data_IF_473145850383
#
_entry.id   IF_473145850383
#
_cell.length_a   1.000
_cell.length_b   1.000
_cell.length_c   1.000
_cell.angle_alpha   90.00
_cell.angle_beta   90.00
_cell.angle_gamma   90.00
#
_symmetry.space_group_name_H-M   'P 1'
#
loop_
_entity.id
_entity.type
_entity.pdbx_description
1 polymer ?
#
# COMPACT_ATOMS: atom_id res chain seq x y z
N UNK A 1 -1.50 -10.55 11.05
CA UNK A 1 -2.32 -9.30 11.38
C UNK A 1 -2.01 -8.11 10.05
N UNK A 2 -3.34 -7.13 9.93
CA UNK A 2 -2.97 -7.04 8.12
C UNK A 2 -1.65 -6.14 7.59
N UNK A 3 -1.03 -5.52 8.59
CA UNK A 3 -0.01 -5.42 8.19
C UNK A 3 1.11 -6.34 7.52
N UNK A 4 1.07 -7.25 7.78
CA UNK A 4 1.82 -8.56 7.37
C UNK A 4 1.57 -9.07 6.14
N UNK A 5 -0.21 -8.67 6.07
CA UNK A 5 -0.80 -8.91 4.63
C UNK A 5 -0.12 -7.81 3.55
N UNK A 6 -0.59 -6.76 3.87
CA UNK A 6 0.12 -5.79 3.23
C UNK A 6 1.34 -5.31 2.71
N UNK A 7 2.17 -5.90 3.66
CA UNK A 7 3.79 -5.91 3.25
C UNK A 7 3.98 -7.10 2.48
N UNK A 8 3.54 -8.57 2.46
CA UNK A 8 3.60 -9.68 1.39
C UNK A 8 3.14 -9.51 0.03
N UNK A 9 1.93 -8.56 0.36
CA UNK A 9 1.06 -8.24 -1.21
C UNK A 9 2.10 -6.83 -1.80
N UNK A 10 2.60 -5.93 -1.34
CA UNK A 10 3.36 -5.20 -1.70
C UNK A 10 4.61 -5.62 -2.44
N UNK A 11 5.26 -6.56 -1.85
CA UNK A 11 6.58 -6.94 -1.95
C UNK A 11 6.49 -8.24 -3.47
N UNK A 12 5.14 -8.65 -3.27
CA UNK A 12 4.79 -9.68 -4.09
C UNK A 12 4.76 -8.90 -5.36
N UNK A 13 3.60 -7.95 -5.21
CA UNK A 13 3.36 -7.11 -6.46
C UNK A 13 4.30 -6.13 -7.07
N UNK A 14 5.10 -5.80 -6.30
CA UNK A 14 6.11 -5.17 -7.07
C UNK A 14 7.50 -5.43 -7.04
N UNK A 15 8.10 -6.49 -6.49
CA UNK A 15 9.33 -6.84 -5.91
C UNK A 15 10.33 -6.05 -4.93
N UNK A 16 9.90 -5.05 -4.87
CA UNK A 16 10.56 -4.07 -3.54
C UNK A 16 10.50 -4.10 -2.88
N UNK A 17 11.64 -4.04 -1.64
CA UNK A 17 11.48 -3.88 -0.19
C UNK A 17 10.57 -2.87 0.37
N UNK A 18 10.15 -3.48 1.04
CA UNK A 18 8.79 -2.79 1.79
C UNK A 18 9.04 -2.60 3.66
N UNK A 19 8.74 -1.27 3.59
CA UNK A 19 9.37 -1.15 5.11
C UNK A 19 8.12 -0.95 5.92
N UNK A 20 7.83 -0.87 7.33
CA UNK A 20 6.81 0.19 8.13
C UNK A 20 6.95 0.86 8.59
N UNK A 21 6.34 2.11 7.89
CA UNK A 21 6.35 3.43 8.91
C UNK A 21 7.55 4.56 7.71
N UNK A 22 8.57 4.12 7.89
CA UNK A 22 9.79 4.76 7.30
C UNK A 22 10.66 4.01 6.56
N UNK A 23 11.53 4.40 6.03
CA UNK A 23 12.25 3.46 4.76
C UNK A 23 14.08 3.59 5.10
N UNK A 24 14.08 2.42 4.52
CA UNK A 24 15.93 2.17 5.11
C UNK A 24 15.73 1.42 3.75
N UNK A 25 16.74 1.78 2.65
CA UNK A 25 17.69 1.40 1.66
C UNK A 25 17.83 2.41 0.54
N UNK A 26 17.74 1.80 -0.49
CA UNK A 26 18.22 2.30 -1.87
C UNK A 26 16.98 2.05 -2.54
N UNK A 27 16.63 3.38 -3.13
CA UNK A 27 15.67 3.95 -3.61
C UNK A 27 15.76 2.71 -5.11
N UNK A 28 14.35 2.32 -5.58
CA UNK A 28 12.90 2.72 -5.18
C UNK A 28 12.59 1.99 -4.06
N UNK A 29 12.03 2.29 -3.22
CA UNK A 29 11.59 1.45 -2.19
C UNK A 29 10.14 1.83 -1.54
N UNK A 30 9.52 0.87 -0.72
CA UNK A 30 7.97 1.39 -0.68
C UNK A 30 7.97 1.38 1.26
N UNK A 31 6.98 2.06 1.74
CA UNK A 31 6.57 2.43 3.06
C UNK A 31 5.30 2.51 3.00
N UNK A 32 5.05 1.34 4.12
CA UNK A 32 3.40 1.78 4.41
C UNK A 32 2.73 1.93 5.66
N UNK A 33 1.59 2.78 5.98
CA UNK A 33 1.30 3.04 7.62
C UNK A 33 -0.42 2.06 7.36
N UNK A 34 -0.33 1.77 8.35
CA UNK A 34 -1.99 1.18 8.85
C UNK A 34 -2.62 1.86 9.64
N UNK A 35 -3.97 2.91 9.31
CA UNK A 35 -4.17 2.80 11.09
C UNK A 35 -5.99 2.78 11.22
N UNK A 36 -5.99 2.47 12.27
CA UNK A 36 -7.40 1.04 12.33
C UNK A 36 -8.34 2.43 12.48
N UNK A 37 -9.65 2.07 11.56
CA UNK A 37 -10.73 2.94 11.75
C UNK A 37 -11.79 2.18 12.32
N UNK A 38 -12.16 1.08 12.03
CA UNK A 38 -13.14 0.59 12.43
C UNK A 38 -12.74 -0.99 13.22
N UNK A 39 -13.85 -1.37 13.99
CA UNK A 39 -13.50 -2.27 14.93
C UNK A 39 -14.64 -3.59 14.12
N UNK A 40 -14.73 -4.80 15.04
CA UNK A 40 -16.11 -5.89 14.45
C UNK A 40 -15.59 -7.19 13.75
N UNK A 41 -16.82 -8.23 13.55
CA UNK A 41 -16.50 -9.05 12.19
C UNK A 41 -15.78 -8.38 11.61
N UNK A 42 -16.17 -7.94 10.90
CA UNK A 42 -15.39 -7.47 9.88
C UNK A 42 -14.71 -5.74 10.19
N UNK A 43 -13.24 -5.89 10.25
CA UNK A 43 -12.45 -4.58 10.78
C UNK A 43 -12.38 -3.69 9.30
N UNK A 44 -12.14 -1.90 9.89
CA UNK A 44 -12.19 -1.14 8.81
C UNK A 44 -10.30 -0.60 9.19
N UNK A 45 -9.53 -0.38 8.30
CA UNK A 45 -8.39 0.23 8.13
C UNK A 45 -7.98 0.95 6.89
N UNK A 46 -7.54 2.28 7.08
CA UNK A 46 -6.87 3.33 6.30
C UNK A 46 -5.39 2.70 5.98
N UNK A 47 -5.08 2.35 4.90
CA UNK A 47 -3.51 2.09 4.70
C UNK A 47 -3.26 3.07 3.31
N UNK A 48 -2.13 4.06 3.88
CA UNK A 48 -1.24 4.79 3.42
C UNK A 48 0.05 4.05 2.60
N UNK A 49 0.30 3.92 1.46
CA UNK A 49 1.88 3.79 1.02
C UNK A 49 1.96 4.99 0.11
N UNK A 50 3.58 4.68 0.57
CA UNK A 50 4.32 5.73 -0.39
C UNK A 50 5.28 4.96 -1.25
N UNK A 51 5.85 5.04 -2.11
CA UNK A 51 6.62 4.96 -2.84
C UNK A 51 8.02 6.19 -3.12
N UNK A 52 8.77 5.56 -2.59
CA UNK A 52 10.21 6.76 -2.58
C UNK A 52 10.72 6.43 -3.62
N UNK A 53 11.16 7.13 -4.26
CA UNK A 53 12.21 7.32 -6.03
C UNK A 53 12.79 8.40 -6.20
N UNK A 54 14.08 8.45 -6.72
CA UNK A 54 14.06 9.69 -7.27
C UNK A 54 13.96 9.98 -8.78
N UNK A 55 13.52 8.78 -9.46
CA UNK A 55 12.81 9.20 -10.91
C UNK A 55 10.96 9.07 -10.52
N UNK A 56 10.43 9.94 -10.57
CA UNK A 56 8.92 10.20 -10.98
C UNK A 56 8.31 8.93 -11.79
N UNK A 57 8.58 9.22 -12.78
CA UNK A 57 7.79 8.07 -13.97
C UNK A 57 8.28 6.84 -13.83
N UNK A 58 9.21 6.30 -12.57
CA UNK A 58 9.19 5.01 -12.36
C UNK A 58 8.46 5.24 -10.79
N UNK A 59 8.58 5.67 -10.20
CA UNK A 59 7.12 5.76 -8.98
C UNK A 59 5.92 6.08 -9.48
N UNK A 60 5.58 6.28 -10.47
CA UNK A 60 4.15 6.49 -10.78
C UNK A 60 4.23 5.38 -11.35
N UNK A 61 4.99 4.57 -12.47
CA UNK A 61 4.65 2.56 -12.79
C UNK A 61 4.56 1.66 -11.65
N UNK A 62 5.16 2.57 -10.44
CA UNK A 62 4.76 1.64 -9.40
C UNK A 62 3.89 1.54 -8.74
N UNK A 63 3.34 2.89 -8.81
CA UNK A 63 1.93 3.07 -8.05
C UNK A 63 0.49 2.89 -8.85
N UNK A 64 1.09 2.55 -10.53
CA UNK A 64 -0.28 1.60 -11.01
C UNK A 64 -0.10 0.44 -10.64
N UNK A 65 1.29 -0.15 -10.37
CA UNK A 65 0.54 -1.48 -10.28
C UNK A 65 0.62 -1.85 -9.21
N UNK A 66 0.40 -1.04 -7.69
CA UNK A 66 -0.30 -1.45 -6.74
C UNK A 66 -1.72 -1.16 -6.57
N UNK A 67 -2.06 0.38 -7.66
CA UNK A 67 -3.66 0.39 -7.97
C UNK A 67 -4.37 -0.66 -8.66
N UNK A 68 -3.80 -1.29 -9.36
CA UNK A 68 -4.42 -2.83 -10.27
C UNK A 68 -4.67 -3.90 -9.24
N UNK A 69 -3.56 -3.78 -8.35
CA UNK A 69 -3.64 -5.01 -7.30
C UNK A 69 -4.88 -4.68 -6.35
N UNK A 70 -4.81 -3.36 -5.55
CA UNK A 70 -5.76 -3.35 -4.45
C UNK A 70 -6.92 -2.28 -5.19
N UNK A 71 -7.09 -1.89 -6.09
CA UNK A 71 -7.83 -1.07 -6.18
C UNK A 71 -9.26 -1.97 -6.39
N UNK A 72 -9.74 -3.06 -5.74
CA UNK A 72 -10.27 -3.93 -6.38
C UNK A 72 -12.14 -4.16 -6.64
N UNK A 73 -12.19 -3.84 -8.29
CA UNK A 73 -13.26 -3.22 -7.93
C UNK A 73 -14.53 -4.41 -7.58
N UNK A 74 -16.02 -4.12 -7.50
CA UNK A 74 -16.93 -4.93 -7.14
C UNK A 74 -17.36 -6.48 -7.04
N UNK A 75 -17.05 -7.15 -8.40
CA UNK A 75 -17.18 -8.04 -9.14
C UNK A 75 -15.47 -9.15 -8.41
N UNK A 76 -14.23 -8.47 -8.49
CA UNK A 76 -13.26 -9.15 -8.25
C UNK A 76 -13.40 -9.99 -7.08
N UNK A 77 -13.03 -11.19 -6.75
CA UNK A 77 -12.64 -11.73 -5.98
C UNK A 77 -11.74 -10.78 -4.48
N UNK A 78 -12.13 -11.49 -3.55
CA UNK A 78 -11.05 -10.81 -2.50
C UNK A 78 -9.97 -11.10 -2.22
N UNK A 79 -8.68 -10.35 -2.25
CA UNK A 79 -7.57 -10.64 -1.97
C UNK A 79 -7.40 -11.80 -0.43
N UNK A 80 -6.84 -12.82 -0.51
CA UNK A 80 -6.49 -13.21 0.76
C UNK A 80 -5.12 -13.69 0.49
N UNK A 81 -4.53 -13.30 2.00
CA UNK A 81 -3.07 -13.75 2.48
C UNK A 81 -3.29 -14.13 3.78
N UNK A 82 -2.87 -15.46 3.38
CA UNK A 82 -2.55 -16.09 4.88
C UNK A 82 -4.06 -16.46 5.64
N UNK A 83 -4.36 -16.14 6.77
CA UNK A 83 -5.32 -15.68 7.40
C UNK A 83 -5.53 -14.79 7.57
N UNK A 84 -6.01 -13.86 6.35
CA UNK A 84 -6.58 -12.75 6.23
C UNK A 84 -7.40 -13.08 4.79
N UNK A 85 -8.51 -12.02 4.92
CA UNK A 85 -8.89 -11.91 3.56
C UNK A 85 -9.56 -10.50 4.01
N UNK A 86 -9.38 -10.02 2.62
CA UNK A 86 -9.81 -8.34 2.10
C UNK A 86 -10.00 -7.72 1.25
N UNK A 87 -10.62 -6.56 1.12
CA UNK A 87 -11.00 -5.94 0.08
C UNK A 87 -10.50 -4.49 0.15
N UNK A 88 -10.03 -3.90 -0.91
CA UNK A 88 -9.73 -2.30 -0.75
C UNK A 88 -9.94 -1.28 -1.89
N UNK A 89 -10.21 -0.57 -1.48
CA UNK A 89 -10.74 0.41 -2.43
C UNK A 89 -9.71 1.95 -2.63
N UNK A 90 -9.70 2.71 -3.67
CA UNK A 90 -8.97 3.99 -3.89
C UNK A 90 -9.49 4.75 -2.74
N UNK A 91 -9.08 5.64 -1.96
CA UNK A 91 -9.22 6.57 -1.31
C UNK A 91 -8.71 8.21 -1.54
N UNK A 92 -7.72 8.45 -2.08
CA UNK A 92 -6.74 9.10 -2.65
C UNK A 92 -5.39 9.21 -2.27
N UNK A 93 -4.30 10.16 -2.66
CA UNK A 93 -3.58 9.86 -2.72
C UNK A 93 -2.58 11.15 -3.05
N UNK A 94 -1.23 11.36 -3.88
CA UNK A 94 -0.63 12.52 -4.08
C UNK A 94 0.83 12.19 -4.32
N UNK A 95 1.54 13.54 -4.72
CA UNK A 95 2.97 13.43 -5.10
C UNK A 95 3.91 14.63 -4.72
N UNK A 96 4.71 14.48 -3.95
CA UNK A 96 5.55 15.56 -3.19
C UNK A 96 6.86 14.79 -3.71
N UNK A 97 7.54 15.90 -4.27
CA UNK A 97 9.30 16.27 -4.02
C UNK A 97 9.61 16.48 -2.79
N UNK A 98 10.12 15.45 -1.79
CA UNK A 98 11.26 15.98 -0.50
C UNK A 98 12.09 16.32 -0.39
N UNK A 99 12.66 17.90 -1.07
CA UNK A 99 13.84 18.44 -0.75
C UNK A 99 14.98 17.87 0.16
N UNK A 100 14.62 17.58 1.23
CA UNK A 100 15.10 17.07 2.43
C UNK A 100 16.14 16.05 2.12
N UNK A 101 15.30 15.13 0.96
CA UNK A 101 16.43 13.45 0.82
C UNK A 101 16.11 13.57 -0.58
N UNK A 102 16.14 14.84 -1.68
CA UNK A 102 16.19 14.75 -3.14
C UNK A 102 15.20 13.50 -3.93
N UNK A 103 14.05 13.43 -3.22
CA UNK A 103 13.15 12.06 -3.69
C UNK A 103 12.00 12.35 -3.85
N UNK A 104 11.31 11.81 -4.78
CA UNK A 104 9.68 11.92 -5.17
C UNK A 104 9.30 11.15 -3.80
N UNK A 105 8.11 11.35 -2.83
CA UNK A 105 7.31 10.58 -2.02
C UNK A 105 6.18 10.56 -3.08
N UNK A 106 5.41 9.56 -3.83
CA UNK A 106 4.17 8.91 -4.32
C UNK A 106 3.43 8.27 -3.59
N UNK A 107 2.23 8.55 -2.98
CA UNK A 107 1.58 7.98 -2.28
C UNK A 107 -0.20 8.07 -2.81
N UNK A 108 -0.13 6.42 -2.04
CA UNK A 108 -1.89 5.89 -2.13
C UNK A 108 -1.96 5.73 -0.97
N UNK A 109 -3.64 6.11 -0.60
CA UNK A 109 -4.66 5.88 0.21
C UNK A 109 -5.16 5.19 0.13
N UNK A 110 -5.77 3.94 0.60
CA UNK A 110 -6.72 2.58 0.64
C UNK A 110 -7.42 2.70 1.78
N UNK A 111 -8.51 2.30 1.92
CA UNK A 111 -9.62 1.98 2.77
C UNK A 111 -9.92 0.26 2.53
N UNK A 112 -9.33 -0.40 3.29
CA UNK A 112 -9.58 -1.88 3.61
C UNK A 112 -10.34 -1.91 4.63
N UNK A 113 -11.26 -3.04 4.07
CA UNK A 113 -12.10 -3.79 4.76
C UNK A 113 -11.60 -5.43 4.88
N UNK A 114 -11.26 -5.56 6.09
CA UNK A 114 -10.83 -6.94 6.33
C UNK A 114 -11.54 -8.20 7.57
N UNK A 115 -11.01 -8.98 7.30
CA UNK A 115 -11.13 -10.31 8.60
C UNK A 115 -10.60 -11.01 8.73
N UNK A 116 -10.19 -11.61 9.95
CA UNK A 116 -9.42 -12.71 10.09
C UNK A 116 -10.29 -14.31 9.36
N UNK A 117 -9.74 -15.48 8.86
CA UNK A 117 -10.42 -16.07 8.26
C UNK A 117 -11.28 -16.95 9.10
#
# INVERSE_FOLDING_TARGET
MLEIAIKNILEETTGLDVTPVFGVGEPPFITYTVIPIGGGTIKESQVEIKIIDIDFDNALQIREKILKKLDIEYKDPSLVNHNIVLRSGLAGGGSLFNDSIQMWEVSCIFIIKWRSK
#
